data_IF_840403935975
#
_entry.id   IF_840403935975
#
_cell.length_a   1.000
_cell.length_b   1.000
_cell.length_c   1.000
_cell.angle_alpha   90.00
_cell.angle_beta   90.00
_cell.angle_gamma   90.00
#
_symmetry.space_group_name_H-M   'P 1'
#
loop_
_entity.id
_entity.type
_entity.pdbx_description
1 polymer ?
#
# COMPACT_ATOMS: atom_id res chain seq x y z
N UNK A 1 -0.33 -4.42 5.61
CA UNK A 1 0.10 -3.36 4.94
C UNK A 1 -1.47 -2.88 4.24
N UNK A 2 -1.68 -3.85 2.98
CA UNK A 2 -2.99 -4.09 1.92
C UNK A 2 -3.94 -3.62 3.23
N UNK A 3 -4.52 -4.35 4.34
CA UNK A 3 -5.77 -3.91 4.73
C UNK A 3 -5.85 -3.04 5.40
N UNK A 4 -4.50 -2.00 5.47
CA UNK A 4 -4.98 -0.47 5.71
C UNK A 4 -4.81 0.33 5.02
N UNK A 5 -4.28 -0.18 3.17
CA UNK A 5 -4.73 0.61 2.15
C UNK A 5 -6.15 0.43 1.79
N UNK A 6 -6.71 -0.85 1.93
CA UNK A 6 -8.12 -0.96 1.60
C UNK A 6 -9.26 -0.16 2.79
N UNK A 7 -8.57 0.53 4.16
CA UNK A 7 -9.72 0.98 4.65
C UNK A 7 -9.61 2.26 4.52
N UNK A 8 -7.93 3.19 4.09
CA UNK A 8 -7.77 4.19 3.86
C UNK A 8 -7.69 5.14 2.15
N UNK A 9 -7.94 4.15 1.36
CA UNK A 9 -7.56 4.10 0.04
C UNK A 9 -6.24 5.07 -0.51
N UNK A 10 -5.92 5.76 0.27
CA UNK A 10 -5.09 6.45 0.00
C UNK A 10 -3.99 6.83 1.07
N UNK A 11 -2.87 6.69 0.94
CA UNK A 11 -1.66 6.68 2.53
C UNK A 11 -0.30 7.69 1.72
N UNK A 12 0.07 8.11 2.61
CA UNK A 12 1.37 8.69 2.30
C UNK A 12 2.74 7.44 2.82
N UNK A 13 3.54 7.38 1.82
CA UNK A 13 4.73 6.52 1.43
C UNK A 13 4.88 6.29 2.82
N UNK A 14 5.88 7.08 3.42
CA UNK A 14 6.38 7.03 4.92
C UNK A 14 5.80 6.43 5.88
N UNK A 15 4.11 7.23 5.89
CA UNK A 15 3.13 6.48 6.74
C UNK A 15 3.35 5.03 6.75
N UNK A 16 3.07 4.37 5.74
CA UNK A 16 2.58 3.31 5.27
C UNK A 16 3.62 2.42 5.49
N UNK A 17 4.88 3.16 5.16
CA UNK A 17 6.31 2.20 5.45
C UNK A 17 6.21 1.72 7.02
N UNK A 18 6.07 3.39 7.79
CA UNK A 18 6.28 3.38 9.45
C UNK A 18 5.21 2.23 10.14
N UNK A 19 3.86 2.14 9.10
CA UNK A 19 3.10 0.80 9.38
C UNK A 19 3.43 -0.49 9.21
N UNK A 20 4.22 -0.85 7.93
CA UNK A 20 4.58 -1.93 8.09
C UNK A 20 5.50 -2.65 8.71
N UNK A 21 6.38 -1.62 9.10
CA UNK A 21 7.52 -2.09 10.12
C UNK A 21 7.40 -2.35 11.54
N UNK A 22 6.15 -1.36 11.60
CA UNK A 22 5.57 -1.85 13.21
C UNK A 22 4.62 -3.37 13.33
N UNK A 23 4.06 -3.98 12.03
CA UNK A 23 2.98 -5.12 11.60
C UNK A 23 3.49 -5.96 11.52
N UNK A 24 4.88 -5.93 10.86
CA UNK A 24 5.50 -7.23 10.31
C UNK A 24 6.94 -6.83 10.84
N UNK A 25 7.54 -8.28 11.74
CA UNK A 25 8.69 -8.69 12.27
C UNK A 25 9.55 -8.77 10.71
N UNK A 26 10.38 -7.83 10.23
CA UNK A 26 11.09 -7.99 8.75
C UNK A 26 10.24 -6.81 8.04
N UNK A 27 9.51 -6.50 8.44
CA UNK A 27 8.76 -5.37 7.87
C UNK A 27 9.52 -3.95 6.92
N UNK A 28 10.51 -3.90 7.76
CA UNK A 28 11.31 -2.84 7.08
C UNK A 28 12.37 -3.10 5.29
N UNK A 29 12.77 -4.70 5.73
CA UNK A 29 13.53 -5.17 4.62
C UNK A 29 12.19 -5.40 3.28
N UNK A 30 10.94 -5.81 3.89
CA UNK A 30 9.90 -6.64 2.79
C UNK A 30 9.05 -5.63 2.68
N UNK A 31 8.59 -4.54 3.30
CA UNK A 31 8.05 -3.22 2.28
C UNK A 31 8.31 -3.56 0.98
N UNK A 32 9.34 -3.03 0.67
CA UNK A 32 9.86 -2.01 -0.43
C UNK A 32 9.54 -3.64 -1.46
N UNK A 33 10.09 -4.61 -1.67
CA UNK A 33 9.26 -5.87 -2.40
C UNK A 33 7.71 -6.05 -2.36
N UNK A 34 6.99 -5.87 -1.35
CA UNK A 34 5.59 -6.16 -1.44
C UNK A 34 5.04 -5.11 -2.16
N UNK A 35 5.24 -3.87 -1.51
CA UNK A 35 4.75 -2.82 -2.46
C UNK A 35 4.97 -3.03 -4.21
N UNK A 36 6.69 -3.02 -4.33
CA UNK A 36 6.43 -3.45 -6.04
C UNK A 36 5.53 -4.36 -6.01
N UNK A 37 5.68 -5.75 -5.98
CA UNK A 37 4.89 -6.74 -6.32
C UNK A 37 3.28 -6.35 -6.28
N UNK A 38 2.88 -5.46 -5.02
CA UNK A 38 1.18 -4.77 -5.23
C UNK A 38 1.08 -3.99 -6.31
N UNK A 39 2.09 -3.47 -6.78
CA UNK A 39 1.99 -2.38 -8.18
C UNK A 39 2.00 -2.97 -9.36
N UNK A 40 3.18 -4.11 -9.48
CA UNK A 40 2.74 -5.15 -10.75
C UNK A 40 1.47 -5.54 -10.73
N UNK A 41 1.14 -6.61 -9.48
CA UNK A 41 -0.14 -6.61 -9.47
C UNK A 41 -1.31 -6.01 -9.69
N UNK A 42 -1.56 -4.86 -10.33
CA UNK A 42 -2.21 -3.46 -10.18
C UNK A 42 -3.39 -3.29 -8.58
N UNK A 43 -2.78 -4.15 -7.76
CA UNK A 43 -3.36 -3.22 -6.41
C UNK A 43 -3.55 -2.02 -5.84
N UNK A 44 -1.95 -1.38 -6.23
CA UNK A 44 -1.96 -0.31 -5.95
C UNK A 44 -1.60 0.23 -6.85
N UNK A 45 -1.40 1.80 -7.23
CA UNK A 45 -0.61 2.95 -7.80
C UNK A 45 0.00 3.86 -6.73
N UNK A 46 1.18 4.56 -7.30
CA UNK A 46 1.91 5.73 -6.40
C UNK A 46 1.54 6.47 -7.62
N UNK A 47 1.26 7.83 -6.38
CA UNK A 47 0.99 9.41 -6.42
C UNK A 47 2.17 10.22 -6.15
N UNK A 48 3.07 10.40 -7.67
CA UNK A 48 4.38 10.88 -7.49
C UNK A 48 3.96 12.43 -6.80
N UNK A 49 3.08 13.40 -6.99
CA UNK A 49 2.63 15.08 -6.65
C UNK A 49 2.83 14.45 -4.55
N UNK A 50 2.18 13.92 -4.33
CA UNK A 50 1.56 13.65 -3.36
C UNK A 50 2.35 12.33 -2.07
N UNK A 51 3.70 12.53 -2.82
CA UNK A 51 4.32 10.97 -2.32
C UNK A 51 3.39 9.79 -1.63
N UNK A 52 2.20 9.21 -2.36
CA UNK A 52 1.13 8.81 -1.78
C UNK A 52 0.68 7.68 -2.39
N UNK A 53 0.65 6.33 -1.64
CA UNK A 53 0.02 4.91 -2.50
C UNK A 53 -1.38 4.88 -2.46
N UNK A 54 -2.08 4.94 -3.14
CA UNK A 54 -3.58 4.54 -3.71
C UNK A 54 -3.47 3.22 -3.83
N UNK A 55 -4.98 2.53 -3.31
CA UNK A 55 -5.37 1.22 -3.81
C UNK A 55 -6.63 1.49 -4.72
N UNK A 56 -6.05 0.52 -5.52
CA UNK A 56 -6.52 0.26 -6.85
C UNK A 56 -7.43 -0.98 -7.15
N UNK A 57 -7.60 -1.60 -6.07
CA UNK A 57 -8.89 -2.83 -6.18
C UNK A 57 -10.14 -2.09 -6.33
N UNK A 58 -11.22 -2.57 -6.81
CA UNK A 58 -12.29 -2.53 -7.24
C UNK A 58 -12.54 -2.02 -5.74
N UNK A 59 -13.37 -0.88 -5.90
CA UNK A 59 -13.96 -0.14 -4.51
C UNK A 59 -15.58 -0.82 -4.51
N UNK A 60 -15.48 -2.03 -3.64
CA UNK A 60 -16.72 -2.87 -3.42
C UNK A 60 -17.75 -1.98 -3.65
N UNK A 61 -18.10 -2.88 -4.57
CA UNK A 61 -19.49 -2.74 -5.68
C UNK A 61 -19.17 -3.48 -7.30
N UNK A 62 -19.68 -4.07 -8.12
CA UNK A 62 -20.84 -5.48 -7.82
C UNK A 62 -20.63 -5.97 -8.42
N UNK A 63 -20.57 -7.58 -7.67
CA UNK A 63 -21.42 -8.55 -8.32
C UNK A 63 -21.52 -9.76 -6.77
#
# INVERSE_FOLDING_TARGET
MLVHLKARRVEEYEKLRSFAKKSVAGGDVLFLPALNFLFLMGRINYLPKTDAIEFTGPSNEAV
#
